data_IF_645112517372
#
_entry.id   IF_645112517372
#
_cell.length_a   1.000
_cell.length_b   1.000
_cell.length_c   1.000
_cell.angle_alpha   90.00
_cell.angle_beta   90.00
_cell.angle_gamma   90.00
#
_symmetry.space_group_name_H-M   'P 1'
#
loop_
_entity.id
_entity.type
_entity.pdbx_description
1 polymer ?
#
# COMPACT_ATOMS: atom_id res chain seq x y z
N UNK A 1 -7.65 13.59 0.08
CA UNK A 1 -6.47 13.37 0.70
C UNK A 1 -6.22 12.04 1.66
N UNK A 2 -5.13 11.28 1.34
CA UNK A 2 -4.72 10.10 1.84
C UNK A 2 -3.68 10.32 2.94
N UNK A 3 -4.33 10.32 4.27
CA UNK A 3 -3.39 10.33 5.29
C UNK A 3 -1.94 9.23 5.73
N UNK A 4 -0.78 9.26 4.95
CA UNK A 4 0.21 8.40 5.22
C UNK A 4 0.43 8.19 6.94
N UNK A 5 -0.52 9.02 7.96
CA UNK A 5 -0.31 8.29 9.32
C UNK A 5 -1.21 7.01 9.38
N UNK A 6 -2.33 6.52 8.78
CA UNK A 6 -2.95 5.44 9.45
C UNK A 6 -2.35 4.44 8.81
N UNK A 7 -1.18 4.35 7.71
CA UNK A 7 -0.33 2.75 7.52
C UNK A 7 0.89 2.55 8.88
N UNK A 8 1.18 3.69 9.49
CA UNK A 8 1.99 3.63 10.42
C UNK A 8 1.71 2.71 11.53
N UNK A 9 0.66 3.31 11.86
CA UNK A 9 -0.22 2.59 12.94
C UNK A 9 -0.41 0.78 12.86
N UNK A 10 -0.27 0.24 11.64
CA UNK A 10 -1.10 -1.45 11.31
C UNK A 10 0.25 -1.87 12.23
N UNK A 11 -0.42 -3.31 12.76
CA UNK A 11 0.62 -3.98 13.44
C UNK A 11 0.74 -4.51 11.95
N UNK A 12 2.16 -5.41 12.09
CA UNK A 12 2.27 -5.68 11.01
C UNK A 12 2.37 -7.85 10.99
N UNK A 13 1.86 -8.72 10.07
CA UNK A 13 1.46 -8.29 8.93
C UNK A 13 -0.26 -7.38 8.78
N UNK A 14 -0.32 -6.65 7.62
CA UNK A 14 -1.58 -5.93 7.94
C UNK A 14 -2.07 -6.25 6.16
N UNK A 15 -3.56 -6.42 6.26
CA UNK A 15 -4.16 -6.06 5.06
C UNK A 15 -4.56 -4.56 4.58
N UNK A 16 -3.89 -4.13 3.12
CA UNK A 16 -3.83 -3.04 2.45
C UNK A 16 -4.37 -2.77 1.33
N UNK A 17 -4.84 -1.84 0.50
CA UNK A 17 -4.85 -2.38 -0.83
C UNK A 17 -3.70 -1.24 -1.13
N UNK A 18 -3.32 -1.40 -2.46
CA UNK A 18 -2.62 -0.95 -2.91
C UNK A 18 -2.31 -0.24 -4.65
N UNK A 19 -2.06 0.90 -4.75
CA UNK A 19 -2.16 1.17 -6.37
C UNK A 19 -1.24 0.74 -7.06
N UNK A 20 -1.35 -0.18 -8.42
CA UNK A 20 -0.32 -0.66 -9.17
C UNK A 20 -0.76 -0.15 -10.40
N UNK A 21 -0.49 0.40 -11.49
CA UNK A 21 -1.19 1.33 -12.17
C UNK A 21 -2.30 2.30 -11.73
N UNK A 22 -3.06 2.05 -12.84
CA UNK A 22 -4.37 2.64 -12.47
C UNK A 22 -5.43 1.93 -11.89
N UNK A 23 -4.83 0.87 -10.64
CA UNK A 23 -5.82 0.04 -10.02
C UNK A 23 -5.40 -0.18 -8.61
N UNK A 24 -6.43 -0.04 -8.33
CA UNK A 24 -6.18 -0.74 -6.66
C UNK A 24 -6.81 -2.22 -6.29
N UNK A 25 -5.50 -2.68 -5.60
CA UNK A 25 -5.28 -4.44 -5.35
C UNK A 25 -5.46 -4.66 -3.74
N UNK A 26 -6.04 -6.12 -3.55
CA UNK A 26 -5.38 -6.42 -2.30
C UNK A 26 -3.96 -6.22 -2.15
N UNK A 27 -3.49 -6.49 -1.26
CA UNK A 27 -1.75 -6.12 -0.74
C UNK A 27 -1.99 -6.51 0.42
N UNK A 28 -0.45 -7.43 1.14
CA UNK A 28 -0.10 -7.43 2.37
C UNK A 28 1.10 -6.25 2.50
N UNK A 29 0.78 -5.33 3.61
CA UNK A 29 1.71 -4.84 4.27
C UNK A 29 2.49 -5.33 5.27
N UNK A 30 3.87 -5.50 4.95
CA UNK A 30 4.72 -6.23 5.42
C UNK A 30 5.99 -6.02 6.06
N UNK A 31 6.43 -4.38 5.92
CA UNK A 31 7.45 -3.56 6.22
C UNK A 31 7.16 -2.47 6.02
N UNK A 32 8.26 -1.35 6.98
CA UNK A 32 7.98 -0.26 6.63
C UNK A 32 9.26 -0.22 6.91
N UNK A 33 9.69 0.99 5.79
CA UNK A 33 11.20 1.80 5.72
C UNK A 33 11.24 2.96 5.72
N UNK A 34 12.43 3.71 6.41
CA UNK A 34 12.27 5.18 6.86
C UNK A 34 13.29 5.60 5.61
N UNK A 35 13.32 6.08 4.64
CA UNK A 35 14.51 6.59 3.85
C UNK A 35 14.28 8.25 3.79
N UNK A 36 15.03 8.95 3.05
CA UNK A 36 15.20 10.23 3.59
C UNK A 36 14.29 11.05 2.87
N UNK A 37 13.83 10.82 2.00
CA UNK A 37 12.48 11.30 1.44
C UNK A 37 11.40 10.70 2.02
N UNK A 38 10.75 10.05 3.32
CA UNK A 38 9.90 9.73 3.71
C UNK A 38 9.64 8.19 3.84
N UNK A 39 9.24 7.82 3.77
CA UNK A 39 8.44 6.46 4.63
C UNK A 39 8.10 5.46 2.65
N UNK A 40 8.70 4.22 3.02
CA UNK A 40 8.44 3.22 1.50
C UNK A 40 8.24 1.77 2.52
N UNK A 41 6.79 1.29 2.07
CA UNK A 41 6.36 0.05 2.34
C UNK A 41 7.01 -0.51 1.78
N UNK A 42 6.96 -1.74 2.12
CA UNK A 42 7.50 -3.09 1.94
C UNK A 42 5.93 -3.80 1.77
N UNK A 43 5.39 -4.45 0.43
CA UNK A 43 3.93 -5.16 0.44
C UNK A 43 4.38 -6.91 -0.43
N UNK A 44 3.58 -7.16 -0.03
CA UNK A 44 3.01 -8.04 -0.70
C UNK A 44 2.13 -8.44 -1.43
N UNK A 45 2.17 -8.83 -2.59
CA UNK A 45 1.07 -8.63 -3.82
C UNK A 45 1.27 -9.63 -5.27
N UNK A 46 0.20 -10.09 -5.66
CA UNK A 46 -0.21 -11.23 -6.89
C UNK A 46 0.29 -10.03 -8.20
N UNK A 47 0.54 -10.05 -8.65
CA UNK A 47 0.75 -9.55 -10.42
C UNK A 47 -0.30 -9.95 -11.01
N UNK A 48 -0.19 -9.38 -12.14
CA UNK A 48 -1.10 -9.75 -13.58
C UNK A 48 -1.18 -11.17 -14.23
N UNK A 49 0.20 -12.04 -13.39
CA UNK A 49 0.51 -12.99 -13.85
C UNK A 49 0.00 -14.49 -13.10
N UNK A 50 -0.39 -13.78 -12.16
CA UNK A 50 -0.85 -14.79 -10.86
C UNK A 50 0.55 -15.17 -9.66
N UNK A 51 1.68 -14.30 -10.23
CA UNK A 51 3.26 -14.53 -9.15
C UNK A 51 2.92 -13.20 -7.99
N UNK A 52 3.75 -13.71 -6.60
CA UNK A 52 3.76 -13.58 -5.73
C UNK A 52 5.24 -12.80 -6.06
N UNK A 53 4.78 -11.11 -5.77
CA UNK A 53 6.08 -10.23 -5.43
C UNK A 53 6.14 -9.48 -3.91
N UNK A 54 6.94 -9.28 -3.92
CA UNK A 54 7.61 -8.08 -2.90
C UNK A 54 7.96 -6.89 -3.55
N UNK A 55 6.68 -5.41 -3.68
CA UNK A 55 7.34 -4.31 -4.40
C UNK A 55 7.81 -3.02 -3.01
N UNK A 56 8.18 -2.16 -3.34
CA UNK A 56 8.45 -1.08 -2.52
C UNK A 56 7.38 0.35 -2.76
N UNK A 57 6.52 0.71 -2.48
CA UNK A 57 5.86 1.53 -2.85
C UNK A 57 5.62 2.74 -1.58
N UNK A 58 5.77 3.92 -2.48
CA UNK A 58 5.49 5.12 -1.61
C UNK A 58 4.27 5.26 -0.87
N UNK A 59 3.78 6.05 0.74
CA UNK A 59 2.77 5.81 1.05
C UNK A 59 1.52 6.45 0.88
N UNK A 60 1.74 7.12 -0.29
CA UNK A 60 0.41 7.30 -0.99
C UNK A 60 -0.20 6.77 -1.65
N UNK A 61 0.52 5.10 -2.12
CA UNK A 61 -0.35 4.58 -3.34
C UNK A 61 -0.78 3.25 -2.40
N UNK A 62 -1.23 3.41 -0.66
CA UNK A 62 -1.56 2.30 -0.21
C UNK A 62 -2.65 3.43 0.74
N UNK A 63 -3.67 2.09 0.95
CA UNK A 63 -4.34 2.36 1.69
C UNK A 63 -5.14 1.00 2.55
N UNK A 64 -5.83 1.87 3.97
CA UNK A 64 -6.37 0.76 4.91
C UNK A 64 -7.28 -0.04 4.32
N UNK A 65 -8.46 0.85 3.04
CA UNK A 65 -9.21 0.15 2.55
C UNK A 65 -9.32 0.32 1.38
N UNK A 66 -10.05 0.47 0.70
CA UNK A 66 -10.55 0.45 -1.19
C UNK A 66 -10.86 1.78 -0.88
N UNK A 67 -10.16 3.16 -1.38
CA UNK A 67 -10.11 4.01 -1.65
C UNK A 67 -12.28 4.42 -2.23
N UNK A 68 -13.18 5.21 -1.60
CA UNK A 68 -14.16 5.84 -2.47
C UNK A 68 -13.85 6.63 -3.07
N UNK A 69 -14.21 6.55 -4.43
CA UNK A 69 -14.24 7.51 -5.18
C UNK A 69 -15.16 8.98 -4.81
N UNK A 70 -14.67 10.37 -3.58
CA UNK A 70 -16.00 10.63 -3.78
C UNK A 70 -16.33 11.39 -4.70
N UNK A 71 -17.38 11.55 -5.84
CA UNK A 71 -18.07 12.25 -6.62
C UNK A 71 -18.36 13.16 -5.92
N UNK A 72 -17.41 14.47 -5.94
CA UNK A 72 -18.51 16.03 -5.72
C UNK A 72 -18.89 16.60 -7.43
#
# INVERSE_FOLDING_TARGET
>A
MFDPRTILDLGLPAHVMVQLGDRWSPAWLVGRVHCANGWVALVQCTDATGREQTVRLPADQIAVSRPTVQRR
#
